data_IF_147125723265
#
_entry.id   IF_147125723265
#
_cell.length_a   1.000
_cell.length_b   1.000
_cell.length_c   1.000
_cell.angle_alpha   90.00
_cell.angle_beta   90.00
_cell.angle_gamma   90.00
#
_symmetry.space_group_name_H-M   'P 1'
#
loop_
_entity.id
_entity.type
_entity.pdbx_description
1 polymer ?
#
# COMPACT_ATOMS: atom_id res chain seq x y z
N UNK A 1 20.67 -4.03 29.92
CA UNK A 1 19.29 -4.04 30.02
C UNK A 1 18.29 -4.20 29.33
N UNK A 2 17.56 -5.77 29.36
CA UNK A 2 16.48 -5.86 28.41
C UNK A 2 15.48 -5.13 28.73
N UNK A 3 14.60 -4.02 27.84
CA UNK A 3 13.74 -3.15 27.27
C UNK A 3 12.42 -3.99 27.74
N UNK A 4 11.56 -3.61 28.35
CA UNK A 4 10.26 -4.10 29.05
C UNK A 4 9.55 -3.85 27.63
N UNK A 5 9.25 -5.01 26.89
CA UNK A 5 8.18 -4.69 25.96
C UNK A 5 7.30 -4.46 25.99
N UNK A 6 6.62 -2.91 25.24
CA UNK A 6 5.14 -2.80 25.45
C UNK A 6 4.11 -3.39 24.98
N UNK A 7 3.06 -4.01 25.36
CA UNK A 7 1.60 -4.42 25.03
C UNK A 7 1.22 -4.08 23.59
N UNK A 8 1.88 -2.18 23.24
CA UNK A 8 1.59 -2.36 21.70
C UNK A 8 2.45 -2.40 20.89
N UNK A 9 3.72 -2.53 21.20
CA UNK A 9 4.85 -3.15 20.58
C UNK A 9 4.66 -4.67 19.85
N UNK A 10 4.02 -5.83 21.02
CA UNK A 10 3.81 -7.21 20.89
C UNK A 10 2.40 -7.17 20.14
N UNK A 11 1.58 -6.08 20.07
CA UNK A 11 0.69 -6.04 19.35
C UNK A 11 0.33 -5.97 17.58
N UNK A 12 1.70 -4.98 17.69
CA UNK A 12 2.08 -4.63 16.46
C UNK A 12 3.12 -5.68 15.37
N UNK A 13 3.66 -5.89 16.18
CA UNK A 13 4.34 -7.50 15.68
C UNK A 13 3.52 -8.59 15.23
N UNK A 14 2.93 -8.79 16.29
CA UNK A 14 2.30 -10.04 16.19
C UNK A 14 0.93 -9.87 15.00
N UNK A 15 0.26 -8.64 14.54
CA UNK A 15 -0.32 -8.13 13.68
C UNK A 15 0.41 -7.97 12.46
N UNK A 16 1.15 -7.40 11.96
CA UNK A 16 2.34 -7.79 10.99
C UNK A 16 2.91 -9.21 10.75
N UNK A 17 2.91 -9.67 11.45
CA UNK A 17 3.34 -11.68 10.91
C UNK A 17 2.01 -12.02 10.74
N UNK A 18 0.52 -12.10 11.50
CA UNK A 18 0.01 -12.69 10.80
C UNK A 18 -0.53 -11.60 9.56
N UNK A 19 -0.12 -11.15 9.67
CA UNK A 19 -0.40 -10.01 8.20
C UNK A 19 0.60 -10.62 6.74
N UNK A 20 1.67 -10.58 7.14
CA UNK A 20 2.88 -11.37 6.34
C UNK A 20 1.75 -13.23 5.85
N UNK A 21 1.74 -14.01 6.91
CA UNK A 21 1.28 -15.47 6.99
C UNK A 21 0.15 -15.16 5.84
N UNK A 22 -1.13 -14.65 6.24
CA UNK A 22 -1.88 -14.57 5.57
C UNK A 22 -1.94 -13.91 4.04
N UNK A 23 -1.06 -12.80 3.91
CA UNK A 23 -1.32 -11.96 2.46
C UNK A 23 -0.15 -13.02 1.46
N UNK A 24 0.86 -13.56 2.10
CA UNK A 24 1.58 -14.40 1.28
C UNK A 24 1.03 -15.94 1.13
N UNK A 25 0.16 -16.09 1.84
CA UNK A 25 -0.61 -17.32 1.67
C UNK A 25 -1.76 -17.34 0.58
N UNK A 26 -2.75 -16.47 0.56
CA UNK A 26 -3.68 -15.80 -0.10
C UNK A 26 -2.94 -15.55 -1.72
N UNK A 27 -1.94 -14.95 -2.08
CA UNK A 27 -1.31 -14.53 -2.68
C UNK A 27 -0.49 -15.93 -3.85
N UNK A 28 -0.09 -16.98 -2.79
CA UNK A 28 0.13 -17.99 -3.61
C UNK A 28 -0.90 -18.61 -3.61
N UNK A 29 -2.09 -19.20 -3.21
CA UNK A 29 -3.37 -19.74 -3.53
C UNK A 29 -3.76 -19.43 -4.48
N UNK A 30 -4.15 -18.26 -4.64
CA UNK A 30 -4.58 -17.36 -5.84
C UNK A 30 -3.70 -17.59 -7.09
N UNK A 31 -2.23 -17.20 -7.26
CA UNK A 31 -1.35 -18.14 -8.43
C UNK A 31 -1.44 -19.74 -8.19
N UNK A 32 -2.13 -20.49 -7.88
CA UNK A 32 -2.03 -21.88 -7.47
C UNK A 32 -3.39 -22.25 -8.78
N UNK A 33 -4.59 -21.45 -8.34
CA UNK A 33 -5.63 -21.74 -8.55
C UNK A 33 -5.65 -21.01 -10.39
N UNK A 34 -4.92 -20.15 -10.61
CA UNK A 34 -4.73 -19.89 -11.87
C UNK A 34 -4.24 -21.05 -12.31
N UNK A 35 -3.00 -21.55 -12.31
CA UNK A 35 -2.80 -22.41 -12.72
C UNK A 35 -3.19 -23.90 -12.71
N UNK A 36 -4.02 -24.30 -11.99
CA UNK A 36 -4.81 -25.30 -11.93
C UNK A 36 -5.49 -24.59 -13.43
N UNK A 37 -6.38 -23.50 -13.11
CA UNK A 37 -7.50 -23.33 -14.44
C UNK A 37 -6.74 -23.26 -15.61
N UNK A 38 -5.86 -22.57 -15.96
CA UNK A 38 -5.22 -22.79 -17.32
C UNK A 38 -4.43 -24.47 -17.77
N UNK A 39 -3.89 -25.11 -16.56
CA UNK A 39 -4.30 -26.87 -16.73
C UNK A 39 -4.85 -27.33 -17.74
N UNK A 40 -6.17 -26.61 -16.98
CA UNK A 40 -7.66 -27.79 -17.39
C UNK A 40 -8.10 -27.07 -18.84
N UNK A 41 -7.54 -26.36 -19.11
CA UNK A 41 -7.78 -25.43 -20.59
C UNK A 41 -6.71 -27.04 -21.90
N UNK A 42 -5.89 -27.46 -21.23
CA UNK A 42 -5.01 -28.62 -22.12
C UNK A 42 -4.58 -27.58 -23.23
N UNK A 43 -3.47 -26.63 -23.13
CA UNK A 43 -2.99 -26.09 -23.79
C UNK A 43 -1.74 -26.93 -24.52
N UNK A 44 -1.71 -26.47 -25.63
CA UNK A 44 -0.84 -27.72 -26.41
C UNK A 44 0.86 -27.46 -25.78
N UNK A 45 1.24 -26.20 -25.34
CA UNK A 45 2.92 -25.67 -24.82
C UNK A 45 2.80 -25.04 -23.38
N UNK A 46 3.91 -25.40 -22.76
CA UNK A 46 4.16 -24.41 -21.85
C UNK A 46 4.59 -23.02 -21.92
N UNK A 47 4.84 -22.24 -23.52
CA UNK A 47 4.70 -21.08 -23.96
C UNK A 47 3.52 -20.79 -23.83
N UNK A 48 1.98 -20.98 -24.34
CA UNK A 48 1.10 -21.05 -24.58
C UNK A 48 0.25 -20.73 -23.22
N UNK A 49 0.68 -22.06 -22.21
CA UNK A 49 0.39 -21.59 -20.44
C UNK A 49 1.01 -20.61 -19.68
N UNK A 50 1.98 -19.76 -20.51
CA UNK A 50 2.63 -18.79 -19.94
C UNK A 50 1.78 -17.85 -19.97
N UNK A 51 1.62 -17.46 -21.67
CA UNK A 51 0.84 -16.24 -22.02
C UNK A 51 -0.22 -16.01 -21.32
N UNK A 52 -0.95 -17.28 -21.45
CA UNK A 52 -2.31 -16.62 -20.36
C UNK A 52 -2.22 -16.83 -19.04
N UNK A 53 -0.93 -16.97 -18.25
CA UNK A 53 -0.38 -16.32 -16.87
C UNK A 53 -0.34 -15.08 -16.44
N UNK A 54 0.30 -14.46 -18.48
CA UNK A 54 0.89 -13.37 -17.87
C UNK A 54 -0.52 -12.31 -17.35
N UNK A 55 -1.65 -12.29 -18.22
CA UNK A 55 -2.55 -11.89 -17.59
C UNK A 55 -2.93 -11.73 -15.75
N UNK A 56 -2.39 -11.72 -15.28
CA UNK A 56 -2.58 -11.82 -13.80
C UNK A 56 -0.76 -11.51 -13.35
N UNK A 57 0.07 -12.04 -14.09
CA UNK A 57 1.57 -11.43 -13.32
C UNK A 57 2.58 -11.40 -14.93
N UNK A 58 2.80 -9.83 -15.46
CA UNK A 58 3.04 -9.73 -16.57
C UNK A 58 4.67 -10.53 -16.52
N UNK A 59 4.91 -10.29 -17.96
CA UNK A 59 6.34 -10.75 -18.26
C UNK A 59 7.17 -12.45 -18.34
N UNK A 60 5.82 -13.32 -17.59
CA UNK A 60 6.42 -14.43 -17.34
C UNK A 60 6.53 -15.44 -18.75
N UNK A 61 8.31 -15.93 -18.17
CA UNK A 61 8.58 -16.56 -19.53
C UNK A 61 9.05 -15.70 -21.15
N UNK A 62 8.91 -14.32 -20.92
CA UNK A 62 9.19 -13.25 -22.09
C UNK A 62 10.63 -13.94 -22.45
N UNK A 63 11.63 -14.29 -21.24
CA UNK A 63 13.32 -14.29 -21.44
C UNK A 63 13.75 -13.13 -21.78
N UNK A 64 15.05 -12.49 -22.18
CA UNK A 64 15.67 -11.82 -22.03
C UNK A 64 15.91 -10.45 -21.36
N UNK A 65 16.56 -9.73 -21.27
CA UNK A 65 16.90 -8.50 -20.26
C UNK A 65 15.58 -8.01 -20.72
N UNK A 66 15.07 -7.11 -19.77
CA UNK A 66 13.87 -5.84 -20.05
C UNK A 66 14.89 -4.52 -21.00
N UNK A 67 14.09 -4.32 -22.16
CA UNK A 67 14.56 -3.58 -22.80
C UNK A 67 14.13 -2.20 -22.22
N UNK A 68 13.18 -1.70 -20.79
CA UNK A 68 13.54 -0.80 -20.24
C UNK A 68 13.68 -1.09 -18.99
N UNK A 69 14.73 -1.93 -18.36
CA UNK A 69 15.58 -1.95 -17.47
C UNK A 69 15.93 -0.83 -17.12
N UNK A 70 15.91 -0.28 -15.75
CA UNK A 70 16.25 1.01 -15.29
C UNK A 70 17.87 0.18 -14.39
N UNK A 71 18.42 0.93 -14.79
CA UNK A 71 19.76 0.59 -13.75
C UNK A 71 20.09 1.18 -12.58
N UNK A 72 18.96 1.68 -11.99
CA UNK A 72 18.90 2.54 -10.57
C UNK A 72 18.12 1.64 -9.90
N UNK A 73 17.35 0.77 -10.37
CA UNK A 73 16.41 -0.45 -9.42
C UNK A 73 17.07 -1.15 -8.64
N UNK A 74 16.28 -1.28 -7.43
CA UNK A 74 16.87 -2.27 -6.32
C UNK A 74 17.17 -3.72 -6.57
N UNK A 75 18.22 -4.63 -6.38
CA UNK A 75 18.18 -5.45 -6.20
C UNK A 75 16.79 -6.97 -6.05
N UNK A 76 16.27 -6.23 -5.30
CA UNK A 76 14.76 -6.83 -5.10
C UNK A 76 13.90 -7.13 -6.58
N UNK A 77 13.67 -5.77 -7.04
CA UNK A 77 12.79 -5.86 -8.44
C UNK A 77 13.66 -6.44 -9.23
N UNK A 78 14.94 -6.34 -9.30
CA UNK A 78 16.04 -7.07 -10.47
C UNK A 78 15.76 -8.66 -10.47
N UNK A 79 15.88 -9.20 -9.09
CA UNK A 79 15.54 -10.51 -8.86
C UNK A 79 14.58 -10.98 -9.15
N UNK A 80 13.32 -10.25 -9.08
CA UNK A 80 11.96 -10.56 -9.49
C UNK A 80 11.83 -10.43 -11.06
N UNK A 81 12.00 -9.48 -11.59
CA UNK A 81 12.26 -9.50 -13.03
C UNK A 81 12.89 -10.89 -13.82
N UNK A 82 14.07 -10.54 -12.92
CA UNK A 82 14.72 -12.06 -13.81
C UNK A 82 14.06 -13.22 -13.59
N UNK A 83 13.48 -13.43 -12.44
CA UNK A 83 13.05 -14.72 -11.66
C UNK A 83 11.74 -15.13 -12.93
N UNK A 84 10.86 -14.03 -13.20
CA UNK A 84 9.35 -13.89 -13.55
C UNK A 84 9.77 -13.92 -15.53
N UNK A 85 10.72 -13.27 -15.55
CA UNK A 85 11.34 -13.65 -17.25
C UNK A 85 11.99 -14.85 -17.93
N UNK A 86 12.38 -15.69 -16.72
CA UNK A 86 13.11 -16.83 -16.70
C UNK A 86 12.07 -18.07 -16.42
N UNK A 87 11.06 -18.22 -15.79
CA UNK A 87 10.43 -19.22 -15.81
C UNK A 87 10.09 -19.64 -17.28
N UNK A 88 10.30 -21.60 -17.08
CA UNK A 88 9.84 -21.96 -18.05
C UNK A 88 8.60 -23.05 -18.01
N UNK A 89 8.38 -23.60 -16.97
CA UNK A 89 7.00 -24.09 -16.45
C UNK A 89 5.80 -23.56 -15.57
N UNK A 90 4.63 -23.39 -16.01
CA UNK A 90 3.30 -22.98 -15.48
C UNK A 90 3.30 -23.38 -13.74
N UNK A 91 3.96 -24.24 -13.62
CA UNK A 91 3.84 -24.79 -12.47
C UNK A 91 4.83 -24.23 -11.30
N UNK A 92 5.77 -23.90 -12.17
CA UNK A 92 6.90 -23.10 -10.81
C UNK A 92 6.65 -21.80 -10.47
N UNK A 93 5.40 -21.31 -11.03
CA UNK A 93 4.50 -19.61 -11.07
C UNK A 93 4.59 -19.18 -9.59
N UNK A 94 3.70 -20.44 -8.81
CA UNK A 94 3.40 -19.68 -7.24
C UNK A 94 4.66 -20.03 -6.97
N UNK A 95 5.69 -20.26 -6.84
CA UNK A 95 6.92 -20.10 -6.00
C UNK A 95 7.42 -19.07 -6.21
N UNK A 96 7.98 -18.23 -7.66
CA UNK A 96 8.35 -17.23 -7.92
C UNK A 96 8.42 -16.53 -6.18
N UNK A 97 9.47 -15.43 -6.56
CA UNK A 97 9.81 -14.46 -5.52
C UNK A 97 9.19 -13.45 -6.37
N UNK A 98 8.20 -12.30 -5.26
CA UNK A 98 7.59 -11.14 -5.69
C UNK A 98 7.95 -10.35 -4.36
N UNK A 99 8.39 -9.06 -4.93
CA UNK A 99 9.08 -8.15 -3.45
C UNK A 99 7.26 -8.02 -2.57
N UNK A 100 6.32 -7.59 -2.77
CA UNK A 100 5.41 -7.87 -2.05
C UNK A 100 4.31 -9.24 -2.02
N UNK A 101 5.15 -10.11 -1.86
CA UNK A 101 4.41 -11.43 -1.70
C UNK A 101 3.70 -11.66 -0.81
N UNK A 102 4.12 -11.33 0.51
CA UNK A 102 3.83 -11.14 2.13
C UNK A 102 3.21 -9.61 2.49
N UNK A 103 2.86 -8.86 1.79
CA UNK A 103 2.75 -7.50 1.73
C UNK A 103 3.31 -6.76 2.61
N UNK A 104 4.25 -6.82 3.17
CA UNK A 104 5.05 -5.95 3.66
C UNK A 104 6.11 -5.60 3.29
N UNK A 105 6.74 -3.99 2.92
CA UNK A 105 7.72 -3.52 2.67
C UNK A 105 8.53 -3.19 3.81
N UNK A 106 9.78 -3.66 3.68
CA UNK A 106 10.54 -3.84 4.71
C UNK A 106 10.91 -2.63 5.19
N UNK A 107 11.46 -2.44 6.61
CA UNK A 107 11.41 -0.82 6.95
C UNK A 107 12.89 0.02 6.72
N UNK A 108 12.32 1.07 6.88
CA UNK A 108 13.73 2.18 6.28
C UNK A 108 14.29 3.10 7.42
N UNK A 109 13.04 3.02 8.32
CA UNK A 109 13.63 3.78 9.59
C UNK A 109 14.30 3.08 10.48
N UNK A 110 15.67 2.61 10.19
CA UNK A 110 16.05 1.34 11.04
C UNK A 110 16.71 1.79 12.03
N UNK A 111 16.93 3.11 12.60
CA UNK A 111 17.60 3.64 13.72
C UNK A 111 17.04 4.86 14.50
N UNK A 112 16.98 4.90 15.89
CA UNK A 112 16.15 5.83 16.71
C UNK A 112 16.16 7.61 16.13
N UNK A 113 17.34 7.64 15.70
CA UNK A 113 17.69 9.01 15.20
C UNK A 113 16.57 9.18 13.74
N UNK A 114 16.39 8.31 13.08
CA UNK A 114 15.55 8.21 11.87
C UNK A 114 14.31 8.23 11.99
N UNK A 115 13.57 7.75 13.05
CA UNK A 115 12.09 7.69 13.77
C UNK A 115 11.91 9.15 14.79
N UNK A 116 13.12 9.54 15.49
CA UNK A 116 12.63 10.95 15.65
C UNK A 116 12.52 11.99 14.93
N UNK A 117 13.51 11.53 13.88
CA UNK A 117 13.60 13.21 12.45
C UNK A 117 12.14 12.85 12.16
N UNK A 118 11.74 11.83 11.73
CA UNK A 118 10.56 11.76 11.02
C UNK A 118 9.20 11.96 12.06
N UNK A 119 9.29 11.45 13.09
CA UNK A 119 8.54 11.70 14.15
C UNK A 119 8.04 13.69 14.66
N UNK A 120 9.45 14.13 14.44
CA UNK A 120 9.71 15.89 14.43
C UNK A 120 9.03 16.28 13.23
N UNK A 121 9.37 15.58 12.05
CA UNK A 121 8.89 16.71 10.56
C UNK A 121 7.39 16.32 10.61
N UNK A 122 6.90 15.18 10.81
CA UNK A 122 5.29 14.84 10.53
C UNK A 122 4.59 15.54 11.74
N UNK A 123 4.95 15.66 12.58
CA UNK A 123 4.46 16.76 13.88
C UNK A 123 4.41 18.74 13.51
N UNK A 124 5.08 18.86 13.06
CA UNK A 124 5.83 19.84 12.46
C UNK A 124 4.90 20.41 11.49
N UNK A 125 4.60 19.45 10.22
CA UNK A 125 3.89 19.53 9.16
C UNK A 125 2.06 19.33 9.62
N UNK A 126 1.99 19.05 11.02
CA UNK A 126 0.72 18.85 10.71
C UNK A 126 0.04 19.83 11.60
N UNK A 127 1.08 20.27 12.71
CA UNK A 127 0.90 21.86 13.55
C UNK A 127 0.90 22.68 12.69
N UNK A 128 1.26 23.17 11.40
CA UNK A 128 1.30 24.24 10.30
C UNK A 128 0.18 23.80 9.74
N UNK A 129 -0.23 22.36 8.76
CA UNK A 129 -1.69 22.74 8.16
C UNK A 129 -2.41 23.11 9.35
N UNK A 130 -2.65 22.64 10.12
CA UNK A 130 -4.15 23.24 11.33
C UNK A 130 -3.78 24.27 11.90
N UNK A 131 -2.24 24.80 11.92
CA UNK A 131 -2.39 26.60 12.27
C UNK A 131 -3.03 27.86 11.10
N UNK A 132 -2.53 27.08 10.02
CA UNK A 132 -3.46 27.90 8.46
C UNK A 132 -4.73 27.36 8.36
N UNK A 133 -5.03 26.29 8.77
CA UNK A 133 -6.91 26.08 8.80
C UNK A 133 -7.46 26.97 9.72
N UNK A 134 -6.77 27.63 10.83
CA UNK A 134 -7.63 27.76 11.72
C UNK A 134 -8.06 29.67 11.83
N UNK A 135 -7.93 29.77 10.68
CA UNK A 135 -7.78 30.94 10.63
C UNK A 135 -7.63 32.46 11.80
N UNK A 136 -6.36 32.22 12.38
CA UNK A 136 -5.95 32.94 13.26
C UNK A 136 -7.12 32.76 14.91
N UNK A 137 -8.02 31.32 15.20
CA UNK A 137 -8.12 31.11 16.49
C UNK A 137 -6.50 30.51 16.82
N UNK A 138 -6.93 30.50 18.08
CA UNK A 138 -5.76 29.01 18.58
C UNK A 138 -5.87 27.48 18.12
N UNK A 139 -5.16 27.31 17.18
CA UNK A 139 -4.79 25.81 16.73
C UNK A 139 -5.04 25.04 18.03
N UNK A 140 -5.85 24.21 17.87
CA UNK A 140 -5.97 22.72 18.78
C UNK A 140 -4.74 22.00 19.06
N UNK A 141 -4.17 21.45 19.70
CA UNK A 141 -2.72 20.58 19.30
C UNK A 141 -3.08 19.39 19.19
N UNK A 142 -2.33 18.67 18.15
CA UNK A 142 -2.41 17.71 17.54
C UNK A 142 -1.89 16.83 18.02
N UNK A 143 -2.38 15.76 18.62
CA UNK A 143 -1.53 14.63 19.56
C UNK A 143 -0.39 13.83 18.60
N UNK A 144 0.58 13.42 18.99
CA UNK A 144 1.84 12.08 18.86
C UNK A 144 0.97 11.30 17.95
N UNK A 145 1.40 10.80 16.95
CA UNK A 145 1.58 9.61 16.04
C UNK A 145 2.44 8.35 16.48
N UNK A 146 2.10 8.08 17.89
CA UNK A 146 2.90 6.86 18.04
C UNK A 146 2.47 5.37 17.79
N UNK A 147 1.64 5.38 17.46
CA UNK A 147 1.07 3.88 16.45
C UNK A 147 1.91 3.87 15.80
N UNK A 148 1.59 4.81 14.25
CA UNK A 148 2.58 5.20 13.32
C UNK A 148 4.16 4.77 13.53
N UNK A 149 4.47 5.53 14.56
CA UNK A 149 5.79 5.43 14.40
C UNK A 149 5.99 3.95 15.05
N UNK A 150 5.37 3.59 15.96
CA UNK A 150 5.85 2.03 16.26
C UNK A 150 5.36 1.03 15.12
N UNK A 151 4.73 1.05 14.02
CA UNK A 151 4.49 0.51 12.97
C UNK A 151 6.07 0.72 11.98
N UNK A 152 6.13 2.11 11.71
CA UNK A 152 7.55 1.93 10.85
C UNK A 152 8.30 1.77 11.63
N UNK A 153 8.63 1.13 12.81
CA UNK A 153 9.90 0.18 13.02
C UNK A 153 9.89 -0.81 12.61
N UNK A 154 8.84 -1.81 11.65
CA UNK A 154 8.52 -2.82 11.48
C UNK A 154 8.29 -2.78 10.26
N UNK A 155 7.90 -2.11 9.39
CA UNK A 155 7.56 -1.88 8.02
C UNK A 155 7.52 -0.40 7.78
N UNK A 156 7.82 -0.14 6.33
CA UNK A 156 7.48 0.81 6.06
C UNK A 156 6.23 1.42 4.93
N UNK A 157 5.19 0.25 4.75
CA UNK A 157 4.10 0.48 4.67
C UNK A 157 3.95 -1.30 4.26
N UNK A 158 2.40 -1.20 3.81
CA UNK A 158 2.15 -3.01 2.91
C UNK A 158 1.24 -2.56 1.90
N UNK A 159 1.49 -3.28 0.95
CA UNK A 159 1.00 -3.00 -0.58
C UNK A 159 0.54 -4.90 -1.01
N UNK A 160 -0.65 -4.71 -1.68
CA UNK A 160 -0.85 -6.14 -2.36
C UNK A 160 0.36 -6.10 -3.88
N UNK A 161 0.51 -7.54 -4.55
CA UNK A 161 1.45 -7.50 -5.31
C UNK A 161 0.25 -7.00 -6.83
N UNK A 162 -1.21 -7.16 -6.44
CA UNK A 162 -2.36 -6.90 -7.17
C UNK A 162 -2.65 -7.96 -8.13
N UNK A 163 -2.25 -9.31 -8.35
CA UNK A 163 -2.38 -10.15 -8.97
C UNK A 163 -3.82 -10.99 -9.33
N UNK A 164 -4.71 -10.31 -8.69
CA UNK A 164 -6.12 -10.21 -8.69
C UNK A 164 -6.72 -9.10 -9.67
N UNK A 165 -6.26 -8.07 -9.95
CA UNK A 165 -6.12 -6.79 -10.19
C UNK A 165 -7.91 -5.78 -9.64
N UNK A 166 -7.21 -5.78 -8.30
CA UNK A 166 -8.27 -5.26 -7.62
C UNK A 166 -8.41 -3.72 -7.36
N UNK A 167 -7.08 -3.30 -7.69
CA UNK A 167 -6.66 -2.06 -7.57
C UNK A 167 -6.68 -1.54 -6.11
N UNK A 168 -6.41 -2.32 -5.40
CA UNK A 168 -6.62 -2.08 -3.94
C UNK A 168 -5.05 -0.68 -3.82
N UNK A 169 -5.24 0.16 -2.55
CA UNK A 169 -4.30 1.28 -2.65
C UNK A 169 -3.52 0.31 -1.43
N UNK A 170 -1.95 0.51 -1.75
CA UNK A 170 -1.31 0.67 -0.46
C UNK A 170 -1.40 1.54 0.50
N UNK A 171 -0.99 1.30 1.82
CA UNK A 171 -0.78 1.80 2.68
C UNK A 171 1.12 2.13 2.87
N UNK A 172 1.41 3.09 2.78
CA UNK A 172 2.94 3.49 2.68
C UNK A 172 3.26 4.57 3.29
N UNK A 173 2.96 4.88 4.75
CA UNK A 173 3.64 5.94 5.45
C UNK A 173 4.67 6.35 5.77
N UNK A 174 5.94 5.76 5.33
CA UNK A 174 7.28 5.65 5.26
C UNK A 174 7.79 6.71 4.46
N UNK A 175 7.30 6.51 2.94
CA UNK A 175 7.71 7.07 2.04
C UNK A 175 8.65 6.92 1.27
N UNK A 176 9.11 7.30 0.62
CA UNK A 176 10.65 6.84 0.53
C UNK A 176 11.57 7.32 1.32
N UNK A 177 11.75 7.61 2.38
CA UNK A 177 12.55 8.02 3.20
C UNK A 177 13.48 7.55 4.11
N UNK A 178 14.65 7.36 4.52
CA UNK A 178 15.67 6.58 5.29
C UNK A 178 15.89 5.59 4.31
N UNK A 179 16.77 4.23 4.88
CA UNK A 179 17.31 2.69 4.30
C UNK A 179 16.72 1.97 3.59
N UNK A 180 17.15 2.43 2.35
CA UNK A 180 16.59 1.09 1.19
C UNK A 180 17.11 -0.55 2.32
N UNK A 181 16.39 -1.08 1.69
CA UNK A 181 16.14 -2.67 1.87
C UNK A 181 17.64 -3.04 2.08
N UNK A 182 18.19 -2.99 0.58
CA UNK A 182 19.59 -3.39 -0.30
C UNK A 182 20.90 -2.21 -0.11
N UNK A 183 20.40 -1.36 0.47
CA UNK A 183 22.11 -0.26 0.00
C UNK A 183 22.87 -0.68 1.52
N UNK A 184 24.22 -0.79 0.22
CA UNK A 184 25.13 -1.48 0.64
C UNK A 184 25.81 -0.68 2.38
N UNK A 185 26.61 -1.32 3.31
CA UNK A 185 26.82 -0.65 4.62
C UNK A 185 27.77 1.07 3.98
N UNK A 186 28.36 0.91 3.12
CA UNK A 186 28.82 2.42 2.44
C UNK A 186 28.02 3.24 2.29
N UNK A 187 26.79 2.86 1.42
CA UNK A 187 25.84 3.53 0.90
C UNK A 187 24.98 4.21 1.98
N UNK A 188 25.00 3.22 3.36
CA UNK A 188 24.37 4.19 4.38
C UNK A 188 25.21 5.30 5.18
N UNK A 189 26.39 5.12 4.69
CA UNK A 189 26.77 6.55 5.38
C UNK A 189 26.96 7.95 4.23
N UNK A 190 26.33 7.63 3.40
CA UNK A 190 26.04 8.86 2.11
C UNK A 190 24.44 9.21 2.53
N UNK A 191 23.89 7.76 2.65
CA UNK A 191 22.01 8.37 3.48
C UNK A 191 22.12 8.82 5.12
N UNK A 192 23.09 9.08 5.24
CA UNK A 192 23.57 9.66 6.84
C UNK A 192 22.84 11.12 7.08
N UNK A 193 22.58 12.16 5.52
CA UNK A 193 22.11 13.48 5.55
C UNK A 193 20.33 13.75 6.07
N UNK A 194 20.88 13.43 7.58
CA UNK A 194 19.52 13.18 8.34
C UNK A 194 18.55 14.60 7.72
N UNK A 195 19.00 15.73 7.62
CA UNK A 195 18.80 17.23 6.74
C UNK A 195 18.44 16.73 5.50
N UNK A 196 18.97 16.26 4.54
CA UNK A 196 18.49 15.99 3.24
C UNK A 196 16.97 15.07 3.42
N UNK A 197 17.05 14.74 3.82
CA UNK A 197 15.74 13.59 4.55
C UNK A 197 14.80 13.94 5.01
N UNK A 198 15.14 14.68 6.45
CA UNK A 198 14.15 15.80 6.66
C UNK A 198 13.89 16.36 5.73
N UNK A 199 14.42 17.19 4.96
CA UNK A 199 13.90 18.09 3.80
C UNK A 199 12.68 17.71 2.62
N UNK A 200 13.29 16.03 2.51
CA UNK A 200 12.55 15.16 1.37
C UNK A 200 11.13 14.74 2.13
N UNK A 201 11.21 14.59 3.41
CA UNK A 201 10.14 13.58 4.01
C UNK A 201 8.87 14.79 4.12
N UNK A 202 9.64 16.52 4.12
CA UNK A 202 8.52 17.63 4.72
C UNK A 202 8.10 17.93 2.96
N UNK A 203 8.61 17.90 2.25
CA UNK A 203 8.36 17.98 0.77
C UNK A 203 6.90 16.69 0.52
N UNK A 204 7.45 15.63 0.79
CA UNK A 204 6.66 14.48 0.93
C UNK A 204 4.75 14.59 1.63
N UNK A 205 5.56 15.30 2.59
CA UNK A 205 4.08 15.24 3.70
C UNK A 205 3.32 16.36 3.21
N UNK A 206 3.97 17.53 2.79
CA UNK A 206 3.31 18.85 2.43
C UNK A 206 2.35 18.51 1.03
N UNK A 207 3.08 17.79 -0.13
CA UNK A 207 2.48 17.71 -1.22
C UNK A 207 1.30 16.51 -0.96
N UNK A 208 1.55 15.38 0.24
CA UNK A 208 0.46 14.24 0.46
C UNK A 208 -0.54 15.03 1.43
N UNK A 209 -1.01 15.96 1.63
CA UNK A 209 -1.48 16.32 2.89
C UNK A 209 -3.12 16.50 1.94
N UNK A 210 -3.89 15.69 2.57
CA UNK A 210 -5.48 15.53 2.05
C UNK A 210 -5.74 16.76 2.06
N UNK A 211 -5.36 18.15 2.31
CA UNK A 211 -6.14 19.79 1.88
C UNK A 211 -5.76 20.12 1.06
N UNK A 212 -4.10 19.92 0.48
CA UNK A 212 -3.34 20.19 -0.69
C UNK A 212 -3.57 19.12 -2.15
N UNK A 213 -4.33 17.91 -1.86
CA UNK A 213 -4.66 16.92 -2.81
C UNK A 213 -5.56 17.49 -3.44
N UNK A 214 -6.57 18.43 -2.69
CA UNK A 214 -8.22 18.99 -2.70
C UNK A 214 -9.20 17.37 -2.45
N UNK A 215 -8.88 16.71 -1.76
CA UNK A 215 -9.41 15.58 -1.28
C UNK A 215 -10.12 15.91 0.35
N UNK A 216 -10.19 17.17 0.89
CA UNK A 216 -10.57 17.26 2.38
C UNK A 216 -12.39 16.98 2.06
N UNK A 217 -12.70 17.16 0.96
CA UNK A 217 -13.83 16.96 0.86
C UNK A 217 -14.57 15.44 0.29
N UNK A 218 -13.52 14.87 -0.22
CA UNK A 218 -13.95 13.76 -1.06
C UNK A 218 -13.86 11.89 -0.04
N UNK A 219 -12.53 12.83 1.40
CA UNK A 219 -12.35 11.59 1.97
C UNK A 219 -13.43 10.51 2.57
N UNK A 220 -14.42 11.14 3.06
CA UNK A 220 -15.93 11.09 3.66
C UNK A 220 -16.91 12.04 3.88
N UNK A 221 -18.02 11.97 3.12
CA UNK A 221 -19.16 13.20 3.67
C UNK A 221 -19.23 13.10 5.52
N UNK A 222 -19.18 12.09 6.33
CA UNK A 222 -19.54 12.52 7.73
C UNK A 222 -18.20 12.49 8.39
N UNK A 223 -17.01 13.01 7.60
CA UNK A 223 -15.68 12.36 8.30
C UNK A 223 -14.93 14.17 8.56
N UNK A 224 -14.85 14.57 9.85
CA UNK A 224 -14.11 15.51 10.21
C UNK A 224 -12.90 15.43 10.02
N UNK A 225 -11.97 15.77 9.20
CA UNK A 225 -10.03 15.84 9.26
C UNK A 225 -9.82 17.23 9.48
N UNK A 226 -9.06 17.25 11.00
CA UNK A 226 -8.24 18.17 11.08
C UNK A 226 -7.17 18.40 9.97
N UNK A 227 -6.41 16.86 9.91
CA UNK A 227 -5.18 16.72 9.33
C UNK A 227 -5.09 15.12 8.87
N UNK A 228 -4.17 15.19 7.86
CA UNK A 228 -4.12 13.55 7.49
C UNK A 228 -3.29 13.86 6.33
N UNK A 229 -2.71 12.28 5.48
CA UNK A 229 -1.73 12.16 4.86
C UNK A 229 -2.18 10.91 3.71
N UNK A 230 -2.74 11.07 2.52
CA UNK A 230 -2.51 10.35 1.25
C UNK A 230 -1.32 9.63 1.94
N UNK A 231 -1.79 8.30 2.25
CA UNK A 231 -0.60 7.14 2.21
C UNK A 231 -0.30 6.18 1.35
N UNK A 232 -1.27 5.93 0.18
CA UNK A 232 -1.13 5.29 -1.43
C UNK A 232 -2.52 5.40 -2.10
N UNK A 233 -2.35 4.98 -3.32
CA UNK A 233 -3.24 5.19 -4.33
C UNK A 233 -3.54 3.52 -5.07
N UNK A 234 -4.40 3.28 -5.36
CA UNK A 234 -4.24 1.51 -5.75
C UNK A 234 -5.47 2.63 -7.07
N UNK A 235 -5.42 1.39 -8.15
CA UNK A 235 -6.14 2.07 -9.30
C UNK A 235 -5.84 0.90 -10.85
N UNK A 236 -6.58 1.34 -12.11
CA UNK A 236 -5.82 0.61 -12.91
C UNK A 236 -6.22 1.91 -14.22
N UNK A 237 -5.06 1.67 -14.96
CA UNK A 237 -4.44 2.11 -16.42
C UNK A 237 -4.76 3.65 -16.27
N UNK A 238 -4.12 4.22 -15.43
CA UNK A 238 -3.95 5.47 -15.07
C UNK A 238 -5.22 6.06 -14.25
N UNK A 239 -6.09 5.62 -13.47
CA UNK A 239 -7.47 5.97 -12.86
C UNK A 239 -6.60 5.49 -11.49
N UNK A 240 -7.13 6.18 -10.71
CA UNK A 240 -7.09 5.80 -9.13
C UNK A 240 -8.42 5.44 -8.89
N UNK A 241 -8.93 4.02 -8.31
CA UNK A 241 -10.10 3.64 -7.86
C UNK A 241 -10.54 3.92 -5.98
N UNK A 242 -9.02 3.74 -5.48
CA UNK A 242 -8.89 3.37 -3.73
C UNK A 242 -7.88 4.84 -3.37
N UNK A 243 -8.17 5.02 -2.61
CA UNK A 243 -7.31 5.80 -1.96
C UNK A 243 -7.14 5.12 -0.43
N UNK A 244 -5.64 5.20 0.41
CA UNK A 244 -5.49 4.93 1.58
C UNK A 244 -4.85 6.26 2.15
N UNK A 245 -5.55 6.52 3.19
CA UNK A 245 -4.77 8.26 4.33
C UNK A 245 -4.65 7.53 5.91
N UNK A 246 -3.49 7.89 6.26
CA UNK A 246 -4.01 8.32 8.01
C UNK A 246 -4.31 10.15 8.08
N UNK A 247 -5.16 9.69 9.22
CA UNK A 247 -5.48 11.58 9.12
C UNK A 247 -6.22 11.27 10.19
N UNK A 248 -5.93 12.63 11.14
CA UNK A 248 -6.74 13.07 13.01
C UNK A 248 -7.81 13.10 12.41
N UNK A 249 -9.10 12.78 13.04
CA UNK A 249 -10.41 12.74 12.31
C UNK A 249 -11.27 12.48 13.50
N UNK A 250 -12.51 12.83 13.17
CA UNK A 250 -13.73 11.98 13.97
C UNK A 250 -14.85 12.11 13.08
N UNK A 251 -15.66 11.18 13.39
CA UNK A 251 -17.19 10.75 12.30
C UNK A 251 -18.18 12.00 13.25
N UNK A 252 -18.82 13.02 12.33
CA UNK A 252 -19.40 13.99 12.30
C UNK A 252 -21.06 12.90 12.26
N UNK A 253 -21.45 12.29 13.10
CA UNK A 253 -22.56 11.22 13.62
C UNK A 253 -24.00 11.95 14.53
N UNK A 254 -25.26 11.29 13.84
CA UNK A 254 -26.00 11.36 14.84
C UNK A 254 -26.34 10.01 15.39
N UNK A 255 -27.73 9.74 16.10
CA UNK A 255 -27.55 8.69 17.42
C UNK A 255 -27.06 6.90 16.90
N UNK A 256 -27.52 6.87 15.42
CA UNK A 256 -27.07 5.73 14.96
C UNK A 256 -25.50 5.72 14.48
N UNK A 257 -24.43 6.33 14.76
CA UNK A 257 -22.85 6.37 14.29
C UNK A 257 -22.73 5.71 15.27
N UNK A 258 -21.46 4.47 15.29
CA UNK A 258 -20.95 3.86 16.26
C UNK A 258 -20.24 5.07 16.62
N UNK A 259 -20.49 4.65 18.08
CA UNK A 259 -19.81 5.71 18.97
C UNK A 259 -18.27 6.00 19.20
N UNK A 260 -17.81 5.05 19.03
CA UNK A 260 -16.02 4.36 18.58
C UNK A 260 -15.29 5.54 18.10
N UNK A 261 -15.64 6.47 17.51
CA UNK A 261 -15.62 6.82 15.93
C UNK A 261 -15.88 8.57 16.49
N UNK A 262 -16.61 8.88 17.16
CA UNK A 262 -17.17 10.31 17.79
C UNK A 262 -15.86 11.04 18.10
N UNK A 263 -14.69 10.43 19.05
CA UNK A 263 -13.66 11.21 19.19
C UNK A 263 -12.44 11.37 18.62
N UNK A 264 -11.77 12.14 18.24
CA UNK A 264 -10.98 12.60 17.79
C UNK A 264 -9.44 11.94 17.95
N UNK A 265 -9.23 10.82 17.04
CA UNK A 265 -8.13 9.83 16.73
C UNK A 265 -7.67 10.12 15.47
N UNK A 266 -6.08 9.43 15.49
CA UNK A 266 -5.68 8.95 14.31
C UNK A 266 -6.01 8.04 13.77
N UNK A 267 -6.48 7.76 12.57
CA UNK A 267 -7.00 6.52 11.95
C UNK A 267 -6.29 6.30 10.67
N UNK A 268 -6.84 4.92 10.23
CA UNK A 268 -6.43 4.53 8.79
C UNK A 268 -8.08 4.72 8.05
N UNK A 269 -7.66 5.03 7.22
CA UNK A 269 -8.79 5.67 6.17
C UNK A 269 -8.81 5.38 5.09
N UNK A 270 -9.54 4.32 4.52
CA UNK A 270 -9.81 3.43 3.18
C UNK A 270 -10.63 4.55 2.38
N UNK A 271 -11.08 5.08 1.28
CA UNK A 271 -12.12 5.44 0.52
C UNK A 271 -12.25 5.19 -1.00
N UNK A 272 -13.08 5.53 -1.55
CA UNK A 272 -12.92 5.46 -2.84
C UNK A 272 -12.07 6.66 -3.90
N UNK A 273 -11.75 6.69 -4.75
CA UNK A 273 -11.01 7.76 -5.60
C UNK A 273 -12.11 8.96 -6.06
N UNK A 274 -13.35 7.82 -6.39
CA UNK A 274 -14.77 8.87 -6.50
C UNK A 274 -15.33 9.63 -5.93
N UNK A 275 -16.51 10.67 -5.94
CA UNK A 275 -16.88 11.39 -4.93
C UNK A 275 -17.77 11.21 -3.80
N UNK A 276 -18.37 9.51 -4.28
CA UNK A 276 -19.49 8.76 -3.61
C UNK A 276 -19.08 7.85 -2.74
N UNK A 277 -18.29 8.76 -1.90
CA UNK A 277 -17.70 8.02 0.08
C UNK A 277 -18.85 9.03 1.19
N UNK A 278 -19.23 8.33 2.16
CA UNK A 278 -18.69 6.76 2.22
C UNK A 278 -19.13 5.79 1.58
N UNK A 279 -18.14 4.84 1.23
CA UNK A 279 -18.24 3.45 0.72
C UNK A 279 -18.14 2.60 1.40
N UNK A 280 -19.36 1.30 1.61
CA UNK A 280 -19.22 0.46 2.30
C UNK A 280 -18.79 -0.77 1.28
N UNK A 281 -17.34 -1.05 2.11
CA UNK A 281 -16.39 -1.88 1.53
C UNK A 281 -16.36 -3.71 1.99
N UNK A 282 -17.08 -4.92 1.45
CA UNK A 282 -17.74 -5.86 1.78
C UNK A 282 -18.60 -5.62 3.15
N UNK A 283 -19.39 -5.15 3.14
CA UNK A 283 -20.27 -4.87 4.52
C UNK A 283 -19.87 -4.17 5.63
N UNK A 284 -18.35 -3.42 5.69
CA UNK A 284 -17.80 -2.66 6.54
C UNK A 284 -17.33 -1.28 5.95
N UNK A 285 -17.78 -0.50 6.57
CA UNK A 285 -16.59 1.38 6.56
C UNK A 285 -15.64 0.86 7.04
N UNK A 286 -14.61 1.23 5.45
CA UNK A 286 -12.93 1.01 6.09
C UNK A 286 -12.15 2.02 6.53
N UNK A 287 -12.58 2.31 7.83
CA UNK A 287 -12.55 3.47 9.03
C UNK A 287 -11.89 2.72 9.84
N UNK A 288 -10.43 2.75 10.63
CA UNK A 288 -9.62 1.89 11.60
C UNK A 288 -9.34 2.81 12.24
N UNK A 289 -9.64 2.67 13.94
CA UNK A 289 -9.20 3.20 15.04
C UNK A 289 -7.88 2.67 15.46
N UNK A 290 -7.28 1.57 14.49
CA UNK A 290 -5.90 1.18 14.74
C UNK A 290 -5.12 0.66 13.26
N UNK A 291 -3.68 0.59 13.55
CA UNK A 291 -3.11 -0.29 12.32
C UNK A 291 -3.44 -1.21 12.41
N UNK A 292 -3.00 -2.25 13.38
CA UNK A 292 -3.34 -3.98 13.12
C UNK A 292 -4.26 -3.78 13.11
N UNK A 293 -5.94 -3.37 13.44
CA UNK A 293 -7.10 -3.74 13.11
C UNK A 293 -7.03 -3.04 11.25
N UNK A 294 -6.68 -2.31 10.81
CA UNK A 294 -6.21 -1.86 9.57
C UNK A 294 -5.66 -3.25 8.88
N UNK A 295 -4.54 -3.78 9.69
CA UNK A 295 -3.66 -4.85 8.67
C UNK A 295 -4.59 -6.06 8.54
N UNK A 296 -5.47 -6.63 9.90
CA UNK A 296 -6.27 -7.46 9.65
C UNK A 296 -7.38 -7.41 8.69
N UNK A 297 -8.42 -6.16 8.48
CA UNK A 297 -8.68 -6.36 7.67
C UNK A 297 -8.30 -6.25 6.15
N UNK A 298 -7.09 -5.21 5.80
CA UNK A 298 -6.46 -5.38 4.88
C UNK A 298 -5.88 -6.71 4.21
N UNK A 299 -5.56 -8.00 5.13
CA UNK A 299 -5.00 -8.86 4.43
C UNK A 299 -6.54 -9.97 4.62
N UNK A 300 -7.54 -9.71 5.08
CA UNK A 300 -8.93 -10.45 4.57
C UNK A 300 -9.31 -9.73 2.59
N UNK A 301 -9.12 -8.39 2.76
CA UNK A 301 -9.36 -7.91 1.48
C UNK A 301 -9.25 -9.33 0.23
N UNK A 302 -8.36 -10.06 0.57
CA UNK A 302 -8.12 -10.87 -1.00
C UNK A 302 -9.30 -12.16 -1.65
N UNK A 303 -10.29 -12.16 -0.21
CA UNK A 303 -11.13 -13.45 0.22
C UNK A 303 -12.50 -12.55 -0.40
N UNK A 304 -12.91 -11.23 -0.40
CA UNK A 304 -13.78 -11.05 -0.89
C UNK A 304 -13.73 -10.33 -2.40
N UNK A 305 -12.80 -10.43 -2.93
CA UNK A 305 -12.62 -10.27 -4.64
C UNK A 305 -13.43 -10.97 -5.34
N UNK A 306 -14.34 -10.64 -6.11
CA UNK A 306 -15.33 -11.33 -6.80
C UNK A 306 -14.15 -11.60 -8.17
N UNK A 307 -14.22 -12.96 -8.02
CA UNK A 307 -13.41 -13.34 -9.28
C UNK A 307 -14.05 -13.62 -10.62
N UNK A 308 -15.42 -12.88 -10.98
CA UNK A 308 -15.91 -12.88 -11.79
C UNK A 308 -15.53 -11.57 -12.77
N UNK A 309 -15.80 -10.62 -11.25
CA UNK A 309 -14.78 -9.08 -11.84
C UNK A 309 -13.68 -9.27 -12.17
N UNK A 310 -12.32 -10.07 -11.59
CA UNK A 310 -10.84 -10.53 -11.71
C UNK A 310 -11.13 -11.10 -13.34
N UNK A 311 -11.78 -11.79 -13.58
CA UNK A 311 -11.75 -12.20 -15.20
C UNK A 311 -12.09 -11.24 -15.89
N UNK A 312 -12.57 -10.19 -15.84
CA UNK A 312 -13.58 -9.19 -16.62
C UNK A 312 -12.41 -8.31 -17.03
N UNK A 313 -11.60 -7.97 -15.90
CA UNK A 313 -10.64 -6.63 -15.35
C UNK A 313 -9.27 -7.47 -16.27
N UNK A 314 -9.13 -8.35 -16.04
CA UNK A 314 -8.13 -9.35 -16.98
C UNK A 314 -8.10 -9.13 -18.23
N UNK A 315 -9.62 -9.66 -18.96
CA UNK A 315 -9.68 -9.87 -20.26
C UNK A 315 -10.15 -8.60 -20.91
N UNK A 316 -10.40 -7.78 -19.92
CA UNK A 316 -10.82 -6.41 -21.15
C UNK A 316 -9.51 -5.58 -21.48
N UNK A 317 -8.18 -6.54 -20.74
CA UNK A 317 -6.93 -6.01 -21.68
C UNK A 317 -6.56 -6.29 -22.66
N UNK A 318 -7.53 -7.42 -23.34
CA UNK A 318 -7.11 -7.84 -25.00
C UNK A 318 -8.31 -6.63 -25.66
N UNK A 319 -9.97 -6.73 -25.62
CA UNK A 319 -10.80 -5.96 -26.12
C UNK A 319 -10.50 -4.40 -26.82
N UNK A 320 -9.22 -3.50 -25.92
CA UNK A 320 -8.66 -2.57 -26.71
C UNK A 320 -8.27 -2.67 -27.58
N UNK A 321 -6.76 -3.29 -27.75
CA UNK A 321 -5.67 -3.89 -28.38
C UNK A 321 -6.27 -3.85 -30.06
N UNK A 322 -7.57 -4.68 -30.13
CA UNK A 322 -8.05 -4.75 -31.38
C UNK A 322 -8.93 -3.84 -32.32
N UNK A 323 -8.91 -2.63 -31.53
CA UNK A 323 -9.92 -1.69 -31.86
C UNK A 323 -9.53 -0.34 -32.55
N UNK A 324 -7.75 -0.50 -32.26
CA UNK A 324 -7.05 0.52 -32.73
C UNK A 324 -6.04 0.43 -34.06
N UNK A 325 -6.36 -1.00 -34.54
CA UNK A 325 -5.86 -1.41 -36.06
C UNK A 325 -6.69 -1.25 -36.93
N UNK A 326 -7.56 -0.13 -37.27
CA UNK A 326 -8.90 0.21 -38.03
C UNK A 326 -7.79 1.22 -39.11
N UNK A 327 -7.13 1.32 -40.59
CA UNK A 327 -7.41 2.06 -41.58
C UNK A 327 -6.36 2.67 -41.75
N UNK A 328 -5.21 1.98 -42.73
CA UNK A 328 -4.06 2.83 -43.49
C UNK A 328 -3.53 2.31 -44.45
#
# INVERSE_FOLDING_TARGET
MAEIESDADKAMRDGLSQFREKMETSNRRFLQDRVTEIEAVHLPTEADKLVQMRDYWDKLGEGGPDPYWNSIAGPGPVREDREVRNVKHLADVPSLYHQYMDGVCSPRLRTEAWRQMYRATFHEVCSAAVADDSQGQEAEEIPLCEELLLFLKYANGVSDPDFRRSGIASFMPGFYIGVPEYAEEEEVEGLRDLEAQREALRGYLEDSLLGQVELHGTVDDDLEVKVGFLTGSGGWRDEDLWYSAYAYCRVIGGEETDSRYNDWAWRVVFFEATEENPTTLYGRRPLFNSIPEFLEWYSSWPDYVDMRQVRRNVQGYYTQCEVDCGCG
#
